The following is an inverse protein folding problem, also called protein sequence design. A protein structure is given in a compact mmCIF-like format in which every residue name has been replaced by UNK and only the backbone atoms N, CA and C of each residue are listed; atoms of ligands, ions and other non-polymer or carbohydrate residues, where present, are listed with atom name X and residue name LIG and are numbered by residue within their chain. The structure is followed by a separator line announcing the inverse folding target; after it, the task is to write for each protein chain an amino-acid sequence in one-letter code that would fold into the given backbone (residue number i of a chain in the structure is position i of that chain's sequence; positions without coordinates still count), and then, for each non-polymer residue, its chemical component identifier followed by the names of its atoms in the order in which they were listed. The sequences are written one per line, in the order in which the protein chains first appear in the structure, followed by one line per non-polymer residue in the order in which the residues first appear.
data_IF_867056159888
#
_entry.id   IF_867056159888
#
_cell.length_a   1.000
_cell.length_b   1.000
_cell.length_c   1.000
_cell.angle_alpha   90.00
_cell.angle_beta   90.00
_cell.angle_gamma   90.00
#
_symmetry.space_group_name_H-M   'P 1'
#
loop_
_entity.id
_entity.type
_entity.pdbx_description
1 polymer ?
#
# COMPACT_ATOMS: atom_id res chain seq x y z
N UNK A 1 1.39 0.57 -4.24
CA UNK A 1 2.17 0.04 -4.17
C UNK A 1 2.63 -1.16 -5.11
N UNK A 2 2.78 -0.77 -6.31
CA UNK A 2 3.30 -2.13 -7.58
C UNK A 2 4.36 -2.47 -7.76
N UNK A 3 5.65 -3.05 -6.51
CA UNK A 3 6.43 -3.50 -7.41
C UNK A 3 6.95 -5.10 -8.46
N UNK A 4 7.61 -4.57 -9.87
CA UNK A 4 7.76 -5.72 -10.55
C UNK A 4 8.98 -6.30 -10.26
N UNK A 5 9.46 -7.05 -8.65
CA UNK A 5 10.20 -7.58 -8.63
C UNK A 5 9.86 -8.45 -6.96
N UNK A 6 9.82 -9.63 -7.58
CA UNK A 6 9.20 -10.69 -6.38
C UNK A 6 10.38 -10.24 -4.66
N UNK A 7 11.08 -9.84 -4.81
CA UNK A 7 11.89 -9.46 -3.96
C UNK A 7 11.20 -8.25 -3.11
N UNK A 8 10.65 -7.38 -3.71
CA UNK A 8 10.08 -6.43 -3.24
C UNK A 8 8.32 -6.60 -2.57
N UNK A 9 8.24 -7.83 -2.44
CA UNK A 9 6.92 -8.52 -2.38
C UNK A 9 6.73 -7.87 -0.60
N UNK A 10 7.49 -7.96 0.08
CA UNK A 10 7.11 -7.35 1.36
C UNK A 10 6.99 -5.86 1.49
N UNK A 11 7.69 -4.90 0.78
CA UNK A 11 7.28 -3.87 0.46
C UNK A 11 6.47 -2.44 0.51
N UNK A 12 4.76 -3.17 -0.28
CA UNK A 12 3.83 -2.89 0.61
C UNK A 12 3.11 -3.18 2.21
N UNK A 13 3.47 -4.00 2.67
CA UNK A 13 3.25 -4.18 4.26
C UNK A 13 3.97 -3.76 4.65
N UNK A 14 5.45 -2.89 4.37
CA UNK A 14 6.71 -2.38 5.53
C UNK A 14 5.64 -0.82 5.43
N UNK A 15 5.52 -0.53 4.10
CA UNK A 15 4.84 0.97 3.89
C UNK A 15 3.51 1.49 4.29
N UNK A 16 2.47 0.51 4.18
CA UNK A 16 1.65 0.20 5.23
C UNK A 16 1.35 0.88 6.42
N UNK A 17 2.64 0.56 7.71
CA UNK A 17 2.84 0.23 8.96
C UNK A 17 3.75 2.08 8.63
N UNK A 18 4.48 1.57 7.71
CA UNK A 18 5.36 3.69 7.77
C UNK A 18 4.48 4.42 8.08
N UNK A 19 3.78 4.09 6.90
CA UNK A 19 2.93 5.21 6.71
C UNK A 19 1.85 5.52 7.38
N UNK A 20 0.57 4.58 7.04
CA UNK A 20 -0.39 4.44 8.04
C UNK A 20 -0.52 4.30 9.61
N UNK A 21 0.62 4.17 10.27
CA UNK A 21 1.13 4.22 11.72
C UNK A 21 1.52 5.78 11.95
N UNK A 22 2.66 6.05 11.60
CA UNK A 22 2.97 7.53 11.48
C UNK A 22 2.11 8.91 11.19
N UNK A 23 1.59 8.64 9.81
CA UNK A 23 0.53 9.98 9.57
C UNK A 23 -0.97 9.31 9.59
N UNK A 24 -1.59 8.67 9.85
CA UNK A 24 -2.87 8.28 10.26
C UNK A 24 -3.22 8.80 11.52
N UNK A 25 -3.62 10.20 11.38
CA UNK A 25 -3.67 11.32 12.21
C UNK A 25 -4.31 12.37 12.12
N UNK A 26 -5.46 12.54 12.92
CA UNK A 26 -6.74 13.59 12.88
C UNK A 26 -6.30 15.14 13.46
N UNK A 27 -5.27 15.28 14.38
CA UNK A 27 -4.94 15.91 14.87
C UNK A 27 -3.71 16.36 14.73
N UNK A 28 -3.23 17.93 15.13
CA UNK A 28 -2.07 18.34 14.73
C UNK A 28 -1.58 18.81 15.87
N UNK A 29 -0.09 18.91 16.08
CA UNK A 29 0.90 19.01 17.29
C UNK A 29 0.35 20.06 18.01
N UNK A 30 -0.11 21.20 17.81
CA UNK A 30 -1.00 21.74 19.03
C UNK A 30 -2.36 21.71 19.20
N UNK A 31 -2.80 20.10 19.19
CA UNK A 31 -3.88 19.69 19.74
C UNK A 31 -5.13 20.18 19.24
N UNK A 32 -5.37 20.85 17.66
CA UNK A 32 -6.49 20.98 16.85
C UNK A 32 -6.29 20.15 15.83
N UNK A 33 -7.36 19.86 15.76
CA UNK A 33 -7.99 18.98 14.04
C UNK A 33 -7.23 19.06 13.11
N UNK A 34 -7.32 18.28 12.70
CA UNK A 34 -6.89 18.88 11.11
C UNK A 34 -7.72 18.66 10.31
N UNK A 35 -7.62 20.11 9.38
CA UNK A 35 -8.59 20.49 8.36
C UNK A 35 -8.35 20.15 6.88
N UNK A 36 -7.87 18.41 6.57
CA UNK A 36 -7.68 18.28 5.57
C UNK A 36 -8.15 16.62 5.56
N UNK A 37 -7.78 15.83 4.98
CA UNK A 37 -7.58 13.94 4.22
C UNK A 37 -5.67 14.45 4.80
N UNK A 38 -5.60 13.18 5.52
CA UNK A 38 -3.86 12.79 6.39
C UNK A 38 -4.01 11.13 5.51
N UNK A 39 -2.62 10.98 5.58
CA UNK A 39 -2.56 9.19 4.98
C UNK A 39 -3.24 8.52 4.36
N UNK A 40 -3.05 8.38 3.03
CA UNK A 40 -3.31 7.58 1.81
C UNK A 40 -3.67 6.00 2.47
N UNK A 41 -4.66 5.17 2.24
CA UNK A 41 -4.58 3.89 2.44
C UNK A 41 -3.67 2.95 1.69
N UNK A 42 -2.57 3.06 2.53
CA UNK A 42 -1.33 2.01 1.93
C UNK A 42 -1.43 0.65 1.26
N UNK A 43 -1.97 0.09 0.05
CA UNK A 43 -1.88 -1.37 -0.04
C UNK A 43 -1.12 -1.92 -1.63
N UNK A 44 -1.12 -2.82 -1.42
CA UNK A 44 -0.37 -3.34 -2.96
C UNK A 44 -0.02 -4.83 -3.00
N UNK A 45 0.81 -5.20 -3.88
CA UNK A 45 1.88 -6.53 -3.85
C UNK A 45 2.25 -6.65 -5.38
N UNK A 46 2.88 -7.49 -5.02
CA UNK A 46 3.39 -7.56 -6.32
C UNK A 46 2.89 -7.40 -7.67
N UNK A 47 3.34 -6.76 -9.00
CA UNK A 47 2.55 -6.01 -10.46
C UNK A 47 1.62 -7.44 -11.08
N UNK A 48 2.85 -8.52 -11.19
CA UNK A 48 1.77 -9.40 -12.14
C UNK A 48 0.93 -10.02 -11.29
N UNK A 49 0.94 -10.60 -9.71
CA UNK A 49 -0.01 -10.88 -9.41
C UNK A 49 -1.36 -10.21 -9.34
N UNK A 50 -0.65 -8.65 -8.72
CA UNK A 50 -1.85 -7.65 -8.91
C UNK A 50 -2.73 -7.99 -9.92
N UNK A 51 -2.53 -7.65 -10.88
CA UNK A 51 -3.50 -7.96 -12.16
C UNK A 51 -4.88 -9.25 -12.39
N UNK A 52 -4.37 -10.21 -11.59
CA UNK A 52 -5.29 -11.10 -11.11
C UNK A 52 -5.67 -10.90 -9.80
N UNK A 53 -5.82 -9.94 -9.15
CA UNK A 53 -6.37 -9.72 -7.55
C UNK A 53 -7.23 -8.05 -7.81
N UNK A 54 -6.84 -6.92 -8.26
CA UNK A 54 -7.34 -6.06 -8.15
C UNK A 54 -7.17 -4.67 -9.29
N UNK A 55 -6.41 -5.27 -10.07
CA UNK A 55 -6.55 -4.38 -11.47
C UNK A 55 -7.48 -3.86 -11.98
N UNK A 56 -8.97 -4.67 -11.97
CA UNK A 56 -9.88 -4.38 -12.47
C UNK A 56 -10.56 -3.19 -11.50
N UNK A 57 -10.72 -3.10 -10.45
CA UNK A 57 -10.75 -2.00 -9.57
C UNK A 57 -10.13 -0.49 -10.32
N UNK A 58 -8.64 -0.86 -10.16
CA UNK A 58 -7.43 0.07 -10.66
C UNK A 58 -8.10 0.78 -12.15
N UNK A 59 -8.57 0.24 -13.23
CA UNK A 59 -9.21 0.50 -14.30
C UNK A 59 -10.81 0.81 -14.42
N UNK A 60 -11.19 -0.13 -13.96
CA UNK A 60 -13.22 0.38 -14.16
C UNK A 60 -13.65 0.73 -12.86
N UNK A 61 -12.84 0.84 -11.36
CA UNK A 61 -13.25 1.44 -10.14
C UNK A 61 -13.65 2.65 -10.79
N UNK A 62 -14.90 2.87 -9.50
CA UNK A 62 -15.62 4.29 -8.92
C UNK A 62 -14.22 5.42 -8.54
N UNK A 63 -13.58 4.78 -7.51
CA UNK A 63 -12.40 5.39 -6.93
C UNK A 63 -11.29 5.52 -7.66
N UNK A 64 -10.43 7.30 -7.66
CA UNK A 64 -8.97 7.60 -8.01
C UNK A 64 -8.27 6.97 -7.10
N UNK A 65 -7.27 5.81 -7.68
CA UNK A 65 -6.21 5.14 -6.90
C UNK A 65 -4.99 6.22 -6.81
N UNK A 66 -4.32 6.46 -6.21
CA UNK A 66 -2.64 7.16 -6.45
C UNK A 66 -2.23 5.65 -6.98
N UNK A 67 -0.95 5.45 -7.77
CA UNK A 67 -0.11 4.11 -7.90
C UNK A 67 1.45 4.02 -8.00
N UNK A 68 2.14 4.01 -7.25
CA UNK A 68 3.75 4.05 -7.61
C UNK A 68 4.14 1.87 -7.80
N UNK A 69 4.76 2.44 -9.34
CA UNK A 69 4.90 1.41 -9.74
C UNK A 69 6.72 1.04 -9.54
N UNK A 70 7.40 0.21 -9.37
CA UNK A 70 8.38 -0.03 -9.19
C UNK A 70 9.27 -1.11 -10.13
N UNK A 71 9.98 -0.50 -10.89
CA UNK A 71 10.62 -1.53 -11.84
C UNK A 71 11.73 -1.27 -12.24
N UNK A 72 13.10 -2.61 -11.83
CA UNK A 72 13.78 -3.17 -12.35
C UNK A 72 14.01 -2.92 -13.57
N UNK A 73 15.02 -2.29 -14.45
CA UNK A 73 15.47 -3.18 -15.99
C UNK A 73 15.92 -3.83 -15.98
N UNK A 74 16.84 -4.25 -15.06
CA UNK A 74 17.70 -5.51 -15.00
C UNK A 74 17.55 -6.41 -14.03
N UNK A 75 17.42 -7.59 -14.23
CA UNK A 75 17.08 -8.71 -13.53
C UNK A 75 18.07 -8.60 -12.01
N UNK A 76 17.62 -8.57 -11.11
CA UNK A 76 19.13 -8.92 -9.55
C UNK A 76 19.04 -10.24 -10.22
N UNK A 77 18.21 -11.58 -10.20
CA UNK A 77 18.16 -12.85 -9.87
C UNK A 77 17.72 -13.70 -10.70
N UNK A 78 18.29 -14.46 -11.84
CA UNK A 78 17.35 -14.72 -12.85
C UNK A 78 17.06 -14.34 -14.52
N UNK A 79 16.51 -15.16 -15.03
CA UNK A 79 16.73 -14.45 -16.47
C UNK A 79 16.17 -12.92 -16.82
N UNK A 80 17.13 -12.77 -17.40
CA UNK A 80 16.82 -10.86 -17.97
C UNK A 80 15.56 -11.17 -18.89
N UNK A 81 15.15 -12.15 -20.10
CA UNK A 81 14.38 -12.72 -20.51
C UNK A 81 12.57 -12.25 -19.60
N UNK A 82 12.57 -13.21 -18.57
CA UNK A 82 11.29 -13.01 -17.38
C UNK A 82 11.17 -11.64 -17.40
N UNK A 83 12.56 -10.76 -16.65
CA UNK A 83 12.44 -9.12 -16.56
C UNK A 83 11.77 -8.39 -17.42
N UNK A 84 12.03 -8.77 -18.86
CA UNK A 84 11.77 -7.69 -20.17
C UNK A 84 10.38 -8.23 -19.94
N UNK A 85 10.01 -9.24 -19.68
CA UNK A 85 8.34 -9.07 -19.78
C UNK A 85 7.46 -8.70 -18.74
N UNK A 86 7.98 -8.81 -17.43
CA UNK A 86 7.79 -7.75 -16.27
C UNK A 86 7.95 -7.02 -17.05
N UNK A 87 8.97 -6.06 -17.58
CA UNK A 87 8.79 -5.04 -17.76
C UNK A 87 8.01 -4.19 -18.88
N UNK A 88 7.80 -5.25 -20.00
CA UNK A 88 6.92 -4.78 -20.69
C UNK A 88 5.22 -4.69 -20.25
N UNK A 89 4.74 -5.42 -19.23
CA UNK A 89 3.73 -5.58 -18.34
C UNK A 89 3.27 -4.41 -18.49
N UNK A 90 4.64 -3.85 -17.13
CA UNK A 90 4.58 -2.72 -15.80
C UNK A 90 4.26 -2.03 -16.97
N UNK A 91 4.62 -1.41 -17.88
CA UNK A 91 4.97 -0.23 -18.68
C UNK A 91 3.34 0.15 -19.72
N UNK A 92 2.86 -1.31 -20.08
CA UNK A 92 1.43 -1.49 -20.73
C UNK A 92 0.37 -1.23 -19.65
N UNK A 93 0.77 -1.62 -18.70
CA UNK A 93 -0.09 -1.54 -17.58
C UNK A 93 0.06 0.21 -16.89
N UNK A 94 1.08 0.97 -16.72
CA UNK A 94 1.13 2.56 -16.74
C UNK A 94 0.32 3.03 -17.99
N UNK A 95 0.69 2.80 -19.17
CA UNK A 95 0.08 3.43 -20.02
C UNK A 95 -0.98 3.15 -20.12
N UNK A 96 -1.83 1.68 -20.32
CA UNK A 96 -3.45 1.79 -20.06
C UNK A 96 -3.99 2.46 -19.29
N UNK A 97 -3.61 3.13 -17.92
CA UNK A 97 -3.97 3.74 -16.90
C UNK A 97 -3.52 5.36 -17.01
N UNK A 98 -2.81 5.82 -17.96
CA UNK A 98 -2.66 7.34 -18.40
C UNK A 98 -3.69 7.41 -18.97
N UNK A 99 -3.22 6.95 -20.80
CA UNK A 99 -4.36 6.76 -21.82
C UNK A 99 -5.52 6.13 -21.75
N UNK A 100 -5.96 5.74 -21.37
CA UNK A 100 -6.64 4.78 -21.30
C UNK A 100 -7.27 4.09 -22.69
N UNK A 101 -8.10 3.27 -22.97
CA UNK A 101 -8.07 2.46 -24.59
C UNK A 101 -8.25 3.75 -25.58
N UNK A 102 -7.10 4.26 -26.64
CA UNK A 102 -7.08 4.82 -27.47
C UNK A 102 -7.96 4.54 -28.67
N UNK A 103 -7.70 3.07 -28.45
CA UNK A 103 -8.15 2.31 -30.09
C UNK A 103 -9.26 1.73 -29.53
N UNK A 104 -10.44 1.44 -29.05
CA UNK A 104 -11.23 0.61 -28.70
C UNK A 104 -12.51 1.17 -29.98
N UNK A 105 -12.59 0.47 -30.80
CA UNK A 105 -13.12 0.63 -31.85
C UNK A 105 -14.33 0.34 -31.61
N UNK A 106 -15.23 -0.21 -30.59
CA UNK A 106 -16.32 -0.49 -30.37
C UNK A 106 -16.40 -0.02 -29.08
N UNK A 107 -17.12 1.15 -28.49
CA UNK A 107 -17.23 1.27 -26.99
C UNK A 107 -18.68 0.89 -26.84
N UNK A 108 -17.93 -0.70 -26.28
CA UNK A 108 -18.64 -1.48 -25.06
C UNK A 108 -19.10 -0.70 -23.68
N UNK A 109 -20.30 -0.08 -23.19
CA UNK A 109 -20.66 0.98 -22.10
C UNK A 109 -20.28 0.01 -21.22
N UNK A 110 -20.05 -1.66 -21.10
CA UNK A 110 -19.68 -2.06 -20.12
C UNK A 110 -18.16 -2.48 -19.90
N UNK A 111 -17.38 -1.81 -20.56
CA UNK A 111 -15.64 -1.99 -20.78
C UNK A 111 -15.44 -0.76 -20.95
N UNK A 112 -15.77 0.49 -20.37
CA UNK A 112 -14.77 1.95 -20.01
C UNK A 112 -13.53 1.61 -19.45
N UNK A 113 -12.66 2.27 -20.53
CA UNK A 113 -10.95 2.40 -19.81
C UNK A 113 -10.89 3.53 -19.67
N UNK A 114 -11.15 4.16 -18.35
CA UNK A 114 -10.65 5.99 -18.36
C UNK A 114 -9.41 6.15 -18.63
N UNK A 115 -9.02 7.38 -18.64
CA UNK A 115 -7.72 7.66 -18.95
C UNK A 115 -7.11 8.62 -17.94
N UNK A 116 -6.63 9.12 -17.53
CA UNK A 116 -5.59 9.87 -16.85
C UNK A 116 -5.69 9.80 -14.65
N UNK A 117 -5.27 7.88 -14.77
CA UNK A 117 -5.49 7.56 -13.91
C UNK A 117 -3.71 7.91 -12.82
N UNK A 118 -3.92 8.77 -11.79
CA UNK A 118 -2.73 9.03 -10.93
C UNK A 118 -1.93 7.83 -10.91
N UNK A 119 -0.38 7.82 -11.53
CA UNK A 119 0.69 6.96 -11.21
C UNK A 119 2.26 7.52 -11.39
N UNK A 120 3.20 6.98 -10.48
CA UNK A 120 4.71 7.36 -10.69
C UNK A 120 5.11 6.23 -10.90
N UNK A 121 6.11 5.91 -11.96
CA UNK A 121 7.28 5.11 -12.24
C UNK A 121 8.13 4.99 -11.45
N UNK A 122 8.86 4.30 -11.02
CA UNK A 122 10.41 4.38 -10.10
C UNK A 122 11.16 3.18 -10.70
N UNK A 123 11.84 3.96 -11.85
CA UNK A 123 13.27 2.93 -12.67
C UNK A 123 14.43 3.05 -11.90
N UNK A 124 14.30 1.96 -12.03
CA UNK A 124 15.99 1.53 -11.33
C UNK A 124 16.52 1.05 -12.13
N UNK A 125 18.05 0.35 -12.08
CA UNK A 125 18.98 -0.43 -12.82
C UNK A 125 18.85 -1.84 -12.59
N UNK A 126 18.70 -2.77 -11.08
CA UNK A 126 18.78 -3.37 -10.92
C UNK A 126 18.40 -3.44 -8.83
N UNK A 127 17.53 -4.25 -8.43
CA UNK A 127 17.75 -4.21 -7.13
C UNK A 127 18.56 -4.95 -6.55
N UNK A 128 19.32 -3.88 -5.81
CA UNK A 128 20.88 -4.21 -5.16
C UNK A 128 20.19 -3.39 -3.76
N UNK A 129 21.40 -3.90 -2.74
CA UNK A 129 21.53 -3.29 -1.44
C UNK A 129 21.48 -2.19 -0.97
N UNK A 130 22.01 -1.20 -2.35
CA UNK A 130 22.13 -0.14 -2.20
C UNK A 130 20.56 0.48 -2.82
N UNK A 131 20.04 0.04 -3.84
CA UNK A 131 19.08 0.37 -4.71
C UNK A 131 17.93 0.42 -3.34
N UNK A 132 17.57 -0.74 -2.70
CA UNK A 132 16.52 -1.28 -1.47
C UNK A 132 16.83 0.11 -0.89
N UNK A 133 18.27 0.31 -0.02
CA UNK A 133 18.52 1.43 0.77
C UNK A 133 17.33 2.65 0.22
N UNK A 134 18.24 3.23 -0.78
CA UNK A 134 17.42 4.36 -1.08
C UNK A 134 15.86 4.28 -1.31
N UNK A 135 15.19 2.86 -1.97
CA UNK A 135 14.05 2.91 -1.99
C UNK A 135 13.37 3.32 -0.35
N UNK A 136 13.79 2.48 0.59
CA UNK A 136 13.59 2.92 1.66
C UNK A 136 13.62 4.36 2.27
N UNK A 137 14.97 5.01 2.07
CA UNK A 137 15.11 6.09 2.36
C UNK A 137 14.24 7.47 1.90
N UNK A 138 13.80 6.82 0.47
CA UNK A 138 12.98 7.68 -0.30
C UNK A 138 11.48 7.64 0.40
N UNK A 139 11.19 6.70 0.82
CA UNK A 139 9.23 6.72 1.34
C UNK A 139 9.47 6.83 2.95
N UNK A 140 10.74 7.31 3.46
CA UNK A 140 11.17 7.36 4.61
C UNK A 140 10.78 9.11 4.61
N UNK A 141 11.57 9.67 3.68
CA UNK A 141 11.49 11.07 3.55
C UNK A 141 10.10 11.34 3.21
N UNK A 142 9.69 10.65 2.39
CA UNK A 142 7.99 11.25 2.18
C UNK A 142 7.31 10.70 3.17
N UNK A 143 7.05 10.70 4.17
CA UNK A 143 6.32 9.99 5.57
C UNK A 143 7.01 11.26 5.93
N UNK A 144 8.11 11.88 6.34
CA UNK A 144 8.30 12.77 7.30
C UNK A 144 7.97 14.11 6.82
N UNK A 145 8.16 14.32 5.29
CA UNK A 145 7.64 15.30 4.76
C UNK A 145 6.34 15.73 4.91
N UNK A 146 5.02 14.88 4.94
CA UNK A 146 4.03 14.43 4.94
C UNK A 146 3.54 15.02 6.40
N UNK A 147 4.16 14.22 7.16
CA UNK A 147 3.70 14.67 8.63
C UNK A 147 4.49 16.29 9.20
N UNK A 148 5.30 16.60 8.14
CA UNK A 148 5.68 18.07 8.53
C UNK A 148 4.35 19.05 7.86
N UNK A 149 4.05 18.89 6.54
CA UNK A 149 3.30 19.50 5.49
C UNK A 149 1.92 19.44 6.77
N UNK A 150 0.91 18.22 6.86
CA UNK A 150 0.15 18.20 7.57
C UNK A 150 0.06 18.48 9.62
N UNK A 151 1.39 18.75 10.24
CA UNK A 151 1.54 19.20 11.21
C UNK A 151 1.01 18.17 12.37
N UNK A 152 1.47 17.33 11.45
CA UNK A 152 1.04 16.07 12.50
C UNK A 152 2.30 15.35 13.54
N UNK A 153 1.92 14.82 14.66
CA UNK A 153 2.72 14.03 14.91
C UNK A 153 3.03 12.40 14.79
N UNK A 154 4.05 12.29 13.65
CA UNK A 154 4.85 11.21 13.17
C UNK A 154 4.99 10.71 14.07
N UNK A 155 5.34 9.17 14.06
CA UNK A 155 6.05 8.19 13.95
C UNK A 155 5.04 7.92 15.48
N UNK A 156 4.44 8.30 15.66
CA UNK A 156 3.94 7.63 17.09
C UNK A 156 2.69 6.27 17.03
N UNK A 157 2.23 6.24 18.13
CA UNK A 157 0.93 5.12 17.87
C UNK A 157 0.00 4.99 18.69
N UNK A 158 -0.77 6.29 19.32
CA UNK A 158 -1.02 6.48 20.86
C UNK A 158 -2.50 5.67 20.12
N UNK A 159 -3.23 5.65 18.89
CA UNK A 159 -4.43 4.88 18.36
C UNK A 159 -4.54 3.28 19.17
N UNK A 160 -3.30 2.81 18.57
CA UNK A 160 -3.25 1.05 19.13
C UNK A 160 -3.39 0.83 20.90
N UNK A 161 -3.10 2.16 21.67
CA UNK A 161 -3.02 2.04 23.19
C UNK A 161 -4.69 1.81 23.47
N UNK A 162 -5.78 2.01 23.17
CA UNK A 162 -6.75 1.86 23.82
C UNK A 162 -7.36 0.36 23.56
N UNK A 163 -7.06 -0.16 22.67
CA UNK A 163 -7.33 -1.60 22.18
C UNK A 163 -6.69 -2.51 22.94
N UNK A 164 -5.25 -2.39 23.33
CA UNK A 164 -4.64 -3.18 24.33
C UNK A 164 -4.94 -3.06 25.17
N UNK A 165 -5.81 -1.78 26.44
CA UNK A 165 -6.14 -1.87 27.20
C UNK A 165 -7.41 -2.42 27.42
N UNK A 166 -7.94 -2.33 26.63
CA UNK A 166 -9.74 -2.93 26.36
C UNK A 166 -9.68 -4.39 26.28
N UNK A 167 -8.35 -4.90 25.63
CA UNK A 167 -8.16 -6.53 25.41
C UNK A 167 -7.56 -6.97 26.57
N UNK A 168 -7.21 -6.25 27.39
CA UNK A 168 -6.84 -7.13 29.16
C UNK A 168 -8.66 -7.55 30.13
N UNK A 169 -9.37 -6.57 30.09
CA UNK A 169 -10.34 -6.51 30.66
C UNK A 169 -11.46 -7.61 29.91
N UNK A 170 -10.97 -7.88 28.17
CA UNK A 170 -11.96 -8.76 28.17
C UNK A 170 -11.63 -10.07 28.05
N UNK A 171 -10.17 -10.15 28.09
CA UNK A 171 -9.62 -11.54 28.81
C UNK A 171 -10.05 -11.87 29.72
N UNK A 172 -10.01 -11.11 30.85
CA UNK A 172 -10.61 -11.27 32.62
C UNK A 172 -11.94 -11.88 32.21
N UNK A 173 -12.45 -11.16 30.98
CA UNK A 173 -14.24 -11.67 31.30
C UNK A 173 -14.16 -12.85 31.14
N UNK A 174 -13.69 -13.07 29.92
CA UNK A 174 -13.53 -14.41 29.25
C UNK A 174 -13.35 -15.50 29.99
N UNK A 175 -12.40 -15.35 30.69
CA UNK A 175 -11.65 -16.57 31.32
C UNK A 175 -12.53 -16.81 32.77
N UNK A 176 -13.29 -15.69 33.55
CA UNK A 176 -14.42 -15.73 33.90
C UNK A 176 -15.29 -16.81 33.88
N UNK A 177 -15.92 -16.54 32.98
CA UNK A 177 -16.74 -16.98 32.43
C UNK A 177 -16.86 -18.53 31.69
N UNK A 178 -15.49 -18.70 31.20
CA UNK A 178 -15.12 -20.05 31.25
C UNK A 178 -14.91 -21.33 32.67
N UNK A 179 -14.71 -19.75 33.51
CA UNK A 179 -14.27 -20.52 35.31
C UNK A 179 -15.74 -21.18 35.29
N UNK A 180 -16.75 -20.65 35.41
CA UNK A 180 -18.14 -20.41 35.51
C UNK A 180 -18.93 -21.74 35.09
N UNK A 181 -18.40 -22.30 33.99
CA UNK A 181 -18.95 -22.73 33.00
C UNK A 181 -18.80 -24.81 33.43
N UNK A 182 -20.13 -25.30 33.57
CA UNK A 182 -20.29 -26.78 34.10
C UNK A 182 -19.36 -27.59 33.86
N UNK A 183 -18.74 -27.41 32.55
CA UNK A 183 -17.79 -28.35 32.19
C UNK A 183 -16.24 -28.08 32.69
N UNK A 184 -16.21 -27.26 33.33
CA UNK A 184 -14.60 -26.84 34.04
C UNK A 184 -15.00 -27.27 35.59
N UNK A 185 -16.30 -27.31 36.04
CA UNK A 185 -16.16 -28.35 37.50
C UNK A 185 -15.88 -30.12 37.27
N UNK A 186 -16.17 -30.53 35.86
CA UNK A 186 -15.88 -31.52 36.08
C UNK A 186 -15.00 -32.62 35.69
N UNK A 187 -13.50 -31.80 35.92
CA UNK A 187 -12.04 -32.05 35.61
C UNK A 187 -11.66 -32.05 36.97
#
# INVERSE_FOLDING_TARGET
ILPYDEHLRGLPAYLQQLEMESNGKSVRRNGQPVQCGTCPVIWGGPGSNAQHSFYQLLHQGTERVSMDFLLPVKSGVGRQEQQDLAAANCLAQTWALAEGDPCGEEADSHRPYAANHPSSLLLFERLDPATLGRLIALYEHKVYVQGLIWDVNSFDQWGVQLGKRLATGVLEAIIEENAESPAALAA
#
